data_IF_296381498383
#
_entry.id   IF_296381498383
#
_cell.length_a   1.000
_cell.length_b   1.000
_cell.length_c   1.000
_cell.angle_alpha   90.00
_cell.angle_beta   90.00
_cell.angle_gamma   90.00
#
_symmetry.space_group_name_H-M   'P 1'
#
loop_
_entity.id
_entity.type
_entity.pdbx_description
1 polymer ?
#
# COMPACT_ATOMS: atom_id res chain seq x y z
N UNK A 1 -33.76 3.01 -2.79
CA UNK A 1 -32.03 2.17 -2.71
C UNK A 1 -31.48 3.08 -3.90
N UNK A 2 -30.66 3.11 -3.20
CA UNK A 2 -29.65 4.16 -4.15
C UNK A 2 -29.14 3.30 -5.27
N UNK A 3 -28.76 4.36 -6.67
CA UNK A 3 -28.35 4.08 -7.74
C UNK A 3 -26.97 3.07 -7.89
N UNK A 4 -26.51 3.66 -6.44
CA UNK A 4 -24.57 3.14 -6.43
C UNK A 4 -25.02 1.92 -5.65
N UNK A 5 -25.91 1.40 -5.23
CA UNK A 5 -25.87 0.38 -4.10
C UNK A 5 -26.89 -0.65 -5.77
N UNK A 6 -27.37 -0.56 -6.10
CA UNK A 6 -28.21 -1.14 -7.44
C UNK A 6 -26.98 -1.81 -8.23
N UNK A 7 -25.74 -0.89 -8.63
CA UNK A 7 -24.83 -0.95 -9.68
C UNK A 7 -23.78 -1.56 -8.98
N UNK A 8 -23.99 -1.68 -7.60
CA UNK A 8 -22.62 -2.76 -7.06
C UNK A 8 -23.08 -4.07 -6.66
N UNK A 9 -24.56 -4.20 -6.93
CA UNK A 9 -24.83 -5.67 -6.65
C UNK A 9 -25.51 -5.94 -7.83
N UNK A 10 -25.71 -5.59 -9.14
CA UNK A 10 -25.96 -6.24 -10.50
C UNK A 10 -24.49 -6.05 -11.21
N UNK A 11 -24.00 -7.08 -12.03
CA UNK A 11 -23.30 -7.58 -12.51
C UNK A 11 -23.02 -6.43 -14.43
N UNK A 12 -24.45 -7.01 -14.31
CA UNK A 12 -24.88 -6.30 -15.59
C UNK A 12 -24.79 -4.50 -15.70
N UNK A 13 -25.22 -3.87 -14.84
CA UNK A 13 -25.25 -2.39 -14.46
C UNK A 13 -23.49 -2.43 -14.06
N UNK A 14 -23.19 -3.12 -13.54
CA UNK A 14 -21.17 -2.87 -13.11
C UNK A 14 -20.28 -2.88 -14.67
N UNK A 15 -21.15 -3.98 -15.44
CA UNK A 15 -19.89 -4.05 -16.99
C UNK A 15 -20.42 -2.69 -17.73
N UNK A 16 -22.23 -2.69 -17.99
CA UNK A 16 -22.17 -1.39 -18.51
C UNK A 16 -21.76 0.15 -18.15
N UNK A 17 -21.58 0.22 -16.71
CA UNK A 17 -20.72 1.52 -16.03
C UNK A 17 -19.63 1.58 -16.29
N UNK A 18 -19.33 0.41 -16.53
CA UNK A 18 -17.32 -0.09 -17.02
C UNK A 18 -17.23 0.89 -18.17
N UNK A 19 -18.26 0.48 -19.11
CA UNK A 19 -18.03 0.46 -20.57
C UNK A 19 -18.38 1.91 -21.06
N UNK A 20 -19.44 2.52 -20.44
CA UNK A 20 -19.80 4.25 -20.07
C UNK A 20 -18.59 4.92 -19.88
N UNK A 21 -17.77 4.61 -18.56
CA UNK A 21 -16.73 5.02 -17.74
C UNK A 21 -15.73 5.24 -19.04
N UNK A 22 -14.87 3.92 -19.33
CA UNK A 22 -13.89 3.84 -20.57
C UNK A 22 -14.16 5.43 -21.36
N UNK A 23 -15.70 5.13 -21.79
CA UNK A 23 -16.02 5.60 -23.51
C UNK A 23 -15.21 7.02 -22.85
N UNK A 24 -16.23 7.70 -21.76
CA UNK A 24 -16.07 8.95 -21.53
C UNK A 24 -14.74 9.44 -21.16
N UNK A 25 -14.02 8.47 -20.31
CA UNK A 25 -12.64 8.89 -20.09
C UNK A 25 -11.98 9.17 -21.50
N UNK A 26 -12.24 8.47 -22.65
CA UNK A 26 -11.72 8.25 -23.75
C UNK A 26 -11.90 9.46 -24.65
N UNK A 27 -12.60 9.73 -24.65
CA UNK A 27 -13.73 11.56 -25.01
C UNK A 27 -12.39 12.53 -24.11
N UNK A 28 -13.06 12.09 -22.75
CA UNK A 28 -12.08 13.35 -21.89
C UNK A 28 -10.78 13.63 -22.23
N UNK A 29 -10.22 12.43 -22.49
CA UNK A 29 -8.68 12.59 -22.47
C UNK A 29 -8.54 13.00 -23.96
N UNK A 30 -9.26 13.00 -24.91
CA UNK A 30 -9.31 13.25 -26.70
C UNK A 30 -9.06 14.62 -26.51
N UNK A 31 -10.51 15.01 -26.48
CA UNK A 31 -10.29 16.38 -25.35
C UNK A 31 -9.36 17.09 -25.02
N UNK A 32 -8.60 16.65 -24.50
CA UNK A 32 -7.68 17.44 -23.23
C UNK A 32 -6.64 17.61 -24.59
N UNK A 33 -6.14 16.46 -24.79
CA UNK A 33 -5.11 16.30 -25.52
C UNK A 33 -4.85 17.40 -26.66
N UNK A 34 -6.29 18.01 -27.47
CA UNK A 34 -6.60 19.08 -28.51
C UNK A 34 -6.35 20.61 -27.46
N UNK A 35 -6.49 20.58 -26.47
CA UNK A 35 -6.82 21.44 -25.48
C UNK A 35 -5.51 21.92 -24.96
N UNK A 36 -4.39 20.95 -23.99
CA UNK A 36 -3.63 21.50 -23.46
C UNK A 36 -2.22 20.79 -23.84
N UNK A 37 -1.18 22.01 -23.86
CA UNK A 37 0.18 21.67 -24.67
C UNK A 37 0.82 20.88 -23.66
N UNK A 38 1.87 19.69 -23.71
CA UNK A 38 2.81 19.61 -23.08
C UNK A 38 3.67 20.05 -22.34
N UNK A 39 4.27 20.56 -20.88
CA UNK A 39 5.05 21.12 -20.73
C UNK A 39 6.59 21.26 -21.10
N UNK A 40 7.42 22.50 -21.00
CA UNK A 40 8.81 21.82 -21.33
C UNK A 40 9.15 20.91 -20.19
N UNK A 41 10.14 20.44 -21.02
CA UNK A 41 10.85 18.94 -19.99
C UNK A 41 11.70 20.18 -18.97
N UNK A 42 11.65 19.73 -17.83
CA UNK A 42 13.09 20.08 -16.76
C UNK A 42 14.02 18.63 -16.16
N UNK A 43 14.75 19.55 -15.64
CA UNK A 43 15.79 18.73 -14.93
C UNK A 43 15.18 19.09 -13.23
N UNK A 44 15.99 18.42 -11.94
CA UNK A 44 15.81 18.70 -10.90
C UNK A 44 16.43 19.88 -10.36
N UNK A 45 17.72 19.89 -11.20
CA UNK A 45 18.48 21.20 -10.95
C UNK A 45 17.44 22.42 -11.23
N UNK A 46 16.99 22.37 -12.21
CA UNK A 46 15.72 24.10 -12.48
C UNK A 46 14.81 24.05 -11.54
N UNK A 47 14.87 23.29 -10.68
CA UNK A 47 13.55 23.03 -9.37
C UNK A 47 14.23 24.30 -8.71
N UNK A 48 13.81 25.69 -9.06
CA UNK A 48 14.37 26.40 -8.40
C UNK A 48 12.87 27.36 -7.32
N UNK A 49 13.43 27.96 -5.62
CA UNK A 49 11.80 28.44 -5.50
C UNK A 49 10.68 26.91 -5.23
N UNK A 50 11.03 26.01 -4.68
CA UNK A 50 9.99 25.43 -4.59
C UNK A 50 9.11 25.07 -3.01
N UNK A 51 8.26 26.25 -2.92
CA UNK A 51 7.57 26.19 -1.60
C UNK A 51 6.18 25.90 -1.26
N UNK A 52 5.69 25.46 -2.33
CA UNK A 52 4.06 24.60 -2.33
C UNK A 52 3.87 23.79 -3.16
N UNK A 53 4.18 22.32 -2.55
CA UNK A 53 4.11 21.00 -3.24
C UNK A 53 2.47 20.49 -2.89
N UNK A 54 1.59 19.91 -4.12
CA UNK A 54 0.23 19.00 -3.75
C UNK A 54 0.84 17.83 -4.39
N UNK A 55 0.75 16.64 -3.54
CA UNK A 55 0.65 15.12 -3.63
C UNK A 55 -0.67 14.79 -4.69
N UNK A 56 -1.06 14.02 -5.26
CA UNK A 56 -2.02 13.78 -5.99
C UNK A 56 -2.73 12.24 -6.51
N UNK A 57 -3.42 12.13 -5.43
CA UNK A 57 -3.54 10.82 -5.22
C UNK A 57 -5.40 10.41 -4.62
N UNK A 58 -6.08 10.51 -5.55
CA UNK A 58 -7.66 10.60 -5.35
C UNK A 58 -7.77 9.31 -5.73
N UNK A 59 -7.64 8.23 -4.66
CA UNK A 59 -8.28 6.93 -4.59
C UNK A 59 -8.53 6.38 -3.87
N UNK A 60 -9.62 5.29 -3.65
CA UNK A 60 -9.85 4.50 -2.57
C UNK A 60 -9.51 3.49 -2.14
N UNK A 61 -8.67 2.67 -2.94
CA UNK A 61 -8.01 1.50 -2.57
C UNK A 61 -6.90 2.16 -1.64
N UNK A 62 -7.29 1.30 -0.76
CA UNK A 62 -6.14 1.38 0.30
C UNK A 62 -4.75 0.95 0.58
N UNK A 63 -4.38 -0.26 0.04
CA UNK A 63 -3.01 -0.72 -1.03
C UNK A 63 -2.55 0.28 -1.60
N UNK A 64 -3.05 0.84 -2.55
CA UNK A 64 -2.78 2.14 -3.55
C UNK A 64 -2.16 3.48 -2.55
N UNK A 65 -2.72 3.58 -1.76
CA UNK A 65 -2.23 4.59 -0.90
C UNK A 65 -1.57 4.52 -0.17
N UNK A 66 -1.34 3.26 0.70
CA UNK A 66 0.00 3.07 1.37
C UNK A 66 1.21 2.93 0.82
N UNK A 67 1.25 2.28 -0.42
CA UNK A 67 2.44 1.94 -1.40
C UNK A 67 2.86 3.44 -1.71
N UNK A 68 2.16 4.52 -2.00
CA UNK A 68 2.25 5.47 -2.31
C UNK A 68 3.03 6.06 -0.92
N UNK A 69 3.14 5.99 0.52
CA UNK A 69 3.38 6.54 1.49
C UNK A 69 4.99 7.28 1.50
N UNK A 70 6.16 6.42 0.57
CA UNK A 70 7.51 6.61 0.72
C UNK A 70 7.68 8.29 -0.26
N UNK A 71 6.97 8.77 -0.81
CA UNK A 71 7.16 9.77 -1.34
C UNK A 71 6.86 11.05 -0.52
N UNK A 72 6.24 10.96 0.42
CA UNK A 72 5.77 12.03 1.26
C UNK A 72 6.83 12.46 1.80
N UNK A 73 7.94 11.51 2.46
CA UNK A 73 8.96 11.41 2.77
C UNK A 73 10.07 12.23 2.02
N UNK A 74 10.60 11.12 1.02
CA UNK A 74 11.44 11.57 -0.02
C UNK A 74 10.92 13.20 -0.61
N UNK A 75 10.08 13.95 -0.78
CA UNK A 75 9.66 14.99 -1.11
C UNK A 75 9.59 16.24 0.42
N UNK A 76 9.82 15.68 1.48
CA UNK A 76 10.20 16.13 2.51
C UNK A 76 11.83 16.05 2.87
N UNK A 77 12.13 15.24 2.36
CA UNK A 77 13.82 15.10 2.50
C UNK A 77 14.30 16.14 1.39
N UNK A 78 14.01 16.41 0.09
CA UNK A 78 14.21 16.84 -1.02
C UNK A 78 13.87 18.57 -0.83
N UNK A 79 12.93 18.87 0.01
CA UNK A 79 12.04 20.03 0.29
C UNK A 79 11.62 20.29 1.82
N UNK A 80 12.94 20.35 2.28
CA UNK A 80 12.68 20.95 3.88
C UNK A 80 11.38 21.29 4.61
N UNK A 81 11.45 22.67 3.80
CA UNK A 81 10.84 24.14 3.90
C UNK A 81 9.48 24.22 3.60
N UNK A 82 9.33 23.46 2.36
CA UNK A 82 8.18 23.49 1.45
C UNK A 82 6.88 22.94 2.14
N UNK A 83 5.90 23.58 1.76
CA UNK A 83 4.47 23.12 2.46
C UNK A 83 4.09 22.11 1.47
N UNK A 84 3.55 21.06 1.94
CA UNK A 84 3.04 19.67 0.97
C UNK A 84 2.19 19.24 1.69
N UNK A 85 0.85 19.45 0.28
CA UNK A 85 -0.14 19.64 0.37
C UNK A 85 -0.57 17.97 0.07
N UNK A 86 -1.96 17.36 0.58
CA UNK A 86 -2.39 16.12 -0.49
C UNK A 86 -3.67 15.86 -0.74
N UNK A 87 -3.85 15.96 -1.78
CA UNK A 87 -4.92 15.29 -2.24
C UNK A 87 -5.35 13.77 -2.00
N UNK A 88 -6.15 13.41 -0.80
CA UNK A 88 -6.64 12.38 -0.80
C UNK A 88 -8.36 11.99 -0.61
N UNK A 89 -8.83 10.72 -0.20
CA UNK A 89 -9.87 10.57 -0.09
C UNK A 89 -10.35 10.42 1.05
N UNK A 90 -11.57 10.67 1.45
CA UNK A 90 -12.54 10.10 3.04
C UNK A 90 -11.88 8.90 3.41
N UNK A 91 -11.59 7.84 2.27
CA UNK A 91 -11.37 6.45 2.82
C UNK A 91 -9.94 6.63 2.74
N UNK A 92 -9.03 7.06 2.31
CA UNK A 92 -7.51 6.76 2.56
C UNK A 92 -6.51 7.74 3.48
N UNK A 93 -7.04 9.23 3.51
CA UNK A 93 -6.98 9.99 4.64
C UNK A 93 -6.00 9.53 5.59
N UNK A 94 -7.15 8.79 6.50
CA UNK A 94 -6.30 8.04 8.15
C UNK A 94 -5.49 7.42 7.96
N UNK A 95 -4.73 6.73 6.68
CA UNK A 95 -3.78 6.05 6.13
C UNK A 95 -2.33 6.89 6.37
N UNK A 96 -2.61 7.93 6.23
CA UNK A 96 -1.63 9.26 5.78
C UNK A 96 -1.41 9.89 7.26
N UNK A 97 -2.08 9.88 8.14
CA UNK A 97 -2.10 10.83 9.86
C UNK A 97 -0.89 10.48 10.04
N UNK A 98 -0.01 11.34 11.02
CA UNK A 98 1.29 11.27 11.34
C UNK A 98 2.40 11.19 10.13
N UNK A 99 2.14 11.59 8.62
CA UNK A 99 2.84 11.94 8.18
C UNK A 99 3.11 13.21 7.72
N UNK A 100 4.54 13.97 7.27
CA UNK A 100 4.49 14.98 6.86
C UNK A 100 4.13 16.36 5.90
N UNK A 101 2.96 15.55 5.89
CA UNK A 101 2.17 16.67 5.22
C UNK A 101 1.34 17.71 6.09
N UNK A 102 1.29 19.04 5.51
CA UNK A 102 0.67 20.28 5.93
C UNK A 102 -0.83 20.47 6.00
N UNK A 103 -1.20 19.87 4.98
CA UNK A 103 -2.97 19.75 4.53
C UNK A 103 -3.50 18.62 3.74
N UNK A 104 -4.44 18.45 4.19
CA UNK A 104 -5.38 17.15 3.30
C UNK A 104 -6.83 17.83 2.70
N UNK A 105 -6.14 17.69 1.44
CA UNK A 105 -8.03 17.84 1.01
C UNK A 105 -8.46 16.87 0.43
N UNK A 106 -10.08 16.78 0.74
CA UNK A 106 -10.48 14.67 0.70
C UNK A 106 -11.62 14.87 -0.56
N UNK A 107 -11.09 14.59 -1.18
CA UNK A 107 -12.42 13.86 -2.54
C UNK A 107 -13.41 12.64 -2.03
N UNK A 108 -14.39 12.85 -1.81
CA UNK A 108 -15.40 12.36 -1.38
C UNK A 108 -16.05 11.45 -2.67
N UNK A 109 -16.17 9.75 -2.45
CA UNK A 109 -17.45 9.77 -3.53
C UNK A 109 -18.54 10.12 -3.93
N UNK A 110 -18.79 10.95 -3.11
CA UNK A 110 -20.13 12.30 -2.88
C UNK A 110 -20.07 12.66 -4.32
N UNK A 111 -18.76 13.02 -4.39
CA UNK A 111 -18.39 14.41 -5.28
C UNK A 111 -18.39 14.01 -6.82
N UNK A 112 -18.52 12.51 -7.14
CA UNK A 112 -18.60 11.71 -8.29
C UNK A 112 -20.35 12.86 -8.72
N UNK A 113 -21.37 12.49 -7.92
CA UNK A 113 -22.38 12.66 -7.81
C UNK A 113 -22.89 14.43 -7.87
N UNK A 114 -22.24 14.77 -7.48
CA UNK A 114 -21.50 16.63 -7.24
C UNK A 114 -20.65 17.00 -7.73
N UNK A 115 -20.66 17.44 -9.13
CA UNK A 115 -19.46 18.04 -9.85
C UNK A 115 -18.88 19.29 -9.77
N UNK A 116 -20.00 20.19 -8.79
CA UNK A 116 -19.78 21.48 -8.03
C UNK A 116 -18.84 21.47 -7.08
N UNK A 117 -19.14 20.18 -6.50
CA UNK A 117 -17.63 20.06 -5.28
C UNK A 117 -16.54 19.90 -6.01
N UNK A 118 -16.63 18.96 -7.03
CA UNK A 118 -15.06 19.10 -8.03
C UNK A 118 -14.92 19.95 -8.08
N UNK A 119 -15.39 21.37 -8.78
CA UNK A 119 -14.99 22.51 -9.11
C UNK A 119 -14.74 23.34 -8.15
N UNK A 120 -15.47 23.33 -6.83
CA UNK A 120 -15.05 24.08 -5.67
C UNK A 120 -13.31 23.52 -5.44
N UNK A 121 -13.37 22.67 -5.37
CA UNK A 121 -12.17 21.95 -4.84
C UNK A 121 -11.08 22.28 -6.01
N UNK A 122 -11.22 22.06 -6.92
CA UNK A 122 -10.41 22.47 -7.86
C UNK A 122 -9.97 24.04 -7.82
N UNK A 123 -10.84 24.83 -7.06
CA UNK A 123 -10.79 26.07 -7.85
C UNK A 123 -9.88 26.77 -6.53
N UNK A 124 -10.55 25.83 -4.94
CA UNK A 124 -9.26 25.97 -4.10
C UNK A 124 -8.04 25.83 -4.32
N UNK A 125 -8.00 24.71 -4.74
CA UNK A 125 -6.50 24.03 -5.13
C UNK A 125 -5.56 25.00 -5.92
N UNK A 126 -6.21 25.52 -7.19
CA UNK A 126 -5.85 26.77 -8.21
C UNK A 126 -5.56 27.92 -6.83
N UNK A 127 -5.99 28.22 -6.16
CA UNK A 127 -5.63 29.44 -5.58
C UNK A 127 -4.48 29.07 -4.74
N UNK A 128 -4.09 27.82 -4.49
CA UNK A 128 -2.86 28.00 -3.68
C UNK A 128 -1.50 27.91 -4.50
N UNK A 129 -1.75 27.99 -5.36
CA UNK A 129 -0.39 28.39 -6.56
C UNK A 129 0.59 27.78 -5.94
N UNK A 130 0.37 26.11 -6.65
CA UNK A 130 1.19 25.11 -6.10
C UNK A 130 2.30 25.40 -7.49
N UNK A 131 3.79 25.20 -6.87
CA UNK A 131 4.83 25.27 -7.60
C UNK A 131 5.30 24.12 -7.83
N UNK A 132 4.75 23.01 -7.27
CA UNK A 132 4.95 21.33 -7.62
C UNK A 132 3.59 20.66 -7.61
N UNK A 133 3.20 19.98 -8.52
CA UNK A 133 2.25 18.64 -8.53
C UNK A 133 2.57 17.78 -8.94
N UNK A 134 2.82 16.76 -8.11
CA UNK A 134 3.23 15.37 -7.98
C UNK A 134 1.86 14.37 -8.43
N UNK A 135 1.90 13.72 -9.45
CA UNK A 135 0.60 12.64 -9.87
C UNK A 135 1.67 11.04 -9.57
N UNK A 136 1.42 10.39 -8.24
CA UNK A 136 2.32 9.54 -7.63
C UNK A 136 1.45 7.85 -8.30
N UNK A 137 0.40 7.86 -9.51
CA UNK A 137 0.36 7.02 -10.03
C UNK A 137 0.24 6.82 -11.36
N UNK A 138 0.95 6.47 -12.30
CA UNK A 138 0.92 6.03 -13.71
C UNK A 138 -0.21 5.68 -14.12
N UNK A 139 -1.27 6.17 -15.00
CA UNK A 139 -1.97 6.41 -15.39
C UNK A 139 -3.59 6.34 -14.82
N UNK A 140 -3.68 7.20 -14.01
CA UNK A 140 -4.33 7.85 -13.41
C UNK A 140 -5.02 8.70 -14.24
N UNK A 141 -6.52 8.95 -14.55
CA UNK A 141 -7.11 9.69 -15.26
C UNK A 141 -7.24 10.86 -14.08
N UNK A 142 -7.76 10.67 -13.47
CA UNK A 142 -8.34 11.36 -12.46
C UNK A 142 -7.50 12.45 -11.98
N UNK A 143 -6.25 11.94 -11.59
CA UNK A 143 -5.15 12.61 -11.26
C UNK A 143 -4.41 12.96 -12.11
N UNK A 144 -4.02 12.68 -13.67
CA UNK A 144 -3.55 13.63 -14.38
C UNK A 144 -4.74 14.92 -14.75
N UNK A 145 -5.58 14.67 -14.97
CA UNK A 145 -7.13 16.06 -15.13
C UNK A 145 -6.65 16.78 -14.13
N UNK A 146 -6.38 16.42 -12.87
CA UNK A 146 -6.41 17.16 -11.44
C UNK A 146 -4.67 18.07 -11.51
N UNK A 147 -3.75 17.59 -12.06
CA UNK A 147 -2.58 18.07 -12.04
C UNK A 147 -2.46 19.20 -13.17
N UNK A 148 -2.84 18.75 -13.97
CA UNK A 148 -3.18 19.27 -15.33
C UNK A 148 -3.98 21.16 -15.08
N UNK A 149 -5.09 20.46 -14.54
CA UNK A 149 -6.28 21.61 -14.19
C UNK A 149 -5.81 22.32 -13.15
N UNK A 150 -4.57 22.03 -12.23
CA UNK A 150 -4.27 22.97 -10.79
C UNK A 150 -2.87 24.28 -11.72
N UNK A 151 -2.49 23.69 -12.58
CA UNK A 151 -1.58 25.08 -13.37
C UNK A 151 -0.68 25.48 -12.14
N UNK A 152 -0.01 24.06 -11.68
CA UNK A 152 1.05 24.70 -11.26
C UNK A 152 2.30 24.76 -11.92
N UNK A 153 3.75 25.28 -11.46
CA UNK A 153 4.39 25.93 -12.24
C UNK A 153 5.15 24.49 -12.69
N UNK A 154 5.74 23.42 -12.26
CA UNK A 154 6.10 22.08 -12.36
C UNK A 154 5.46 21.13 -11.89
N UNK A 155 5.32 20.20 -12.78
CA UNK A 155 4.45 18.88 -12.68
C UNK A 155 5.20 17.69 -12.82
N UNK A 156 4.81 17.02 -12.08
CA UNK A 156 5.64 15.43 -11.85
C UNK A 156 4.69 14.33 -11.98
N UNK A 157 5.19 13.11 -12.49
CA UNK A 157 4.67 11.91 -12.91
C UNK A 157 5.49 10.93 -13.94
N UNK A 158 4.60 9.56 -13.76
CA UNK A 158 5.12 8.85 -14.52
C UNK A 158 4.85 8.94 -15.91
N UNK A 159 5.85 8.54 -16.84
CA UNK A 159 5.33 8.87 -18.53
C UNK A 159 4.38 7.71 -18.67
N UNK A 160 3.93 8.13 -20.20
CA UNK A 160 2.59 6.97 -20.36
C UNK A 160 2.80 7.14 -22.38
N UNK A 161 3.00 6.00 -22.58
CA UNK A 161 3.57 5.65 -23.75
C UNK A 161 4.64 7.07 -24.42
N UNK A 162 4.56 7.55 -25.35
CA UNK A 162 5.51 8.42 -26.61
C UNK A 162 5.97 10.04 -25.99
N UNK A 163 4.31 10.51 -25.30
CA UNK A 163 4.16 11.98 -24.92
C UNK A 163 4.50 12.48 -23.49
N UNK A 164 5.46 13.33 -23.32
CA UNK A 164 5.79 13.87 -22.01
C UNK A 164 4.63 14.89 -21.52
N UNK A 165 3.97 14.40 -20.26
CA UNK A 165 2.82 15.04 -19.59
C UNK A 165 3.01 15.94 -18.84
N UNK A 166 4.27 15.37 -17.97
CA UNK A 166 5.27 16.14 -16.87
C UNK A 166 5.86 16.60 -17.60
N UNK A 167 6.82 17.87 -16.16
CA UNK A 167 7.77 18.61 -16.77
C UNK A 167 8.91 17.56 -16.20
N UNK A 168 8.67 16.67 -15.43
CA UNK A 168 9.62 16.07 -15.08
C UNK A 168 9.01 14.35 -14.54
N UNK A 169 9.47 13.37 -15.39
CA UNK A 169 9.40 12.41 -15.32
C UNK A 169 9.73 11.21 -14.18
N UNK A 170 9.32 10.06 -14.24
CA UNK A 170 9.78 8.92 -13.16
C UNK A 170 10.89 8.47 -14.23
N UNK A 171 11.91 8.08 -13.48
CA UNK A 171 12.98 7.04 -13.91
C UNK A 171 12.76 5.71 -14.29
N UNK A 172 13.46 5.28 -15.61
CA UNK A 172 12.90 3.71 -15.37
C UNK A 172 11.65 3.59 -15.92
N UNK A 173 10.93 2.28 -16.26
CA UNK A 173 10.28 1.46 -15.98
C UNK A 173 10.11 0.18 -14.82
N UNK A 174 9.13 0.09 -14.32
CA UNK A 174 9.13 -0.74 -13.64
C UNK A 174 7.52 -1.99 -13.75
N UNK A 175 7.24 -3.10 -13.60
CA UNK A 175 6.38 -4.03 -13.75
C UNK A 175 5.95 -4.20 -12.01
N UNK A 176 6.58 -3.12 -11.40
CA UNK A 176 6.15 -3.25 -9.84
C UNK A 176 5.19 -2.14 -9.05
N UNK A 177 4.85 -2.31 -8.63
CA UNK A 177 4.26 -1.07 -7.58
C UNK A 177 5.02 -0.21 -6.85
N UNK A 178 6.08 -0.82 -5.88
CA UNK A 178 6.55 -0.41 -5.02
C UNK A 178 7.72 0.64 -5.42
N UNK A 179 8.45 -0.69 -6.62
CA UNK A 179 9.73 0.59 -7.34
C UNK A 179 9.11 1.48 -8.54
N UNK A 180 7.82 1.25 -8.81
CA UNK A 180 7.27 2.38 -9.33
C UNK A 180 7.14 3.48 -8.82
N UNK A 181 7.35 3.69 -7.55
CA UNK A 181 7.44 5.05 -6.32
C UNK A 181 8.61 5.20 -6.29
N UNK A 182 9.70 4.48 -5.80
CA UNK A 182 10.98 4.85 -6.31
C UNK A 182 11.64 5.47 -7.45
N UNK A 183 11.05 4.67 -8.32
CA UNK A 183 11.42 5.09 -9.94
C UNK A 183 11.04 6.83 -10.41
N UNK A 184 10.00 7.00 -9.61
CA UNK A 184 9.01 8.45 -9.13
C UNK A 184 9.90 9.38 -8.47
N UNK A 185 10.61 8.99 -7.74
CA UNK A 185 11.36 9.88 -6.53
C UNK A 185 12.73 10.15 -6.88
N UNK A 186 13.39 9.22 -7.93
CA UNK A 186 15.00 8.73 -8.28
C UNK A 186 15.56 10.49 -9.02
N UNK A 187 14.53 11.32 -10.20
CA UNK A 187 14.74 12.37 -10.43
C UNK A 187 15.24 13.24 -9.14
N UNK A 188 14.81 13.43 -8.08
CA UNK A 188 14.52 14.22 -6.91
C UNK A 188 15.93 14.12 -6.34
N UNK A 189 16.98 13.15 -6.18
CA UNK A 189 18.31 12.74 -6.18
C UNK A 189 17.88 12.46 -4.47
N UNK A 190 16.71 12.06 -3.79
CA UNK A 190 16.62 11.68 -2.22
C UNK A 190 16.47 10.20 -2.51
N UNK A 191 17.15 9.49 -1.41
CA UNK A 191 16.65 7.85 -1.07
C UNK A 191 15.45 7.92 -1.06
N UNK A 192 14.19 6.74 -1.82
CA UNK A 192 12.90 6.49 -1.24
C UNK A 192 13.02 4.59 -0.57
N UNK A 193 12.44 4.70 0.53
CA UNK A 193 12.29 3.72 0.37
C UNK A 193 11.15 2.70 -0.06
N UNK A 194 11.59 1.75 -0.57
CA UNK A 194 10.83 1.00 -1.05
C UNK A 194 10.10 -0.31 -0.37
N UNK A 195 9.09 0.37 0.60
CA UNK A 195 8.30 -0.67 1.33
C UNK A 195 7.14 0.76 2.03
N UNK A 196 6.26 0.74 2.26
CA UNK A 196 4.89 1.29 2.50
C UNK A 196 5.62 1.62 3.94
N UNK A 197 4.94 3.25 4.37
CA UNK A 197 5.01 3.12 5.64
C UNK A 197 4.00 3.81 6.76
N UNK A 198 3.90 3.12 7.75
CA UNK A 198 2.34 3.68 8.45
C UNK A 198 2.70 4.34 9.97
N UNK A 199 2.34 5.21 10.44
CA UNK A 199 3.09 5.59 11.35
C UNK A 199 1.75 5.49 12.30
N UNK A 200 1.52 4.76 13.63
CA UNK A 200 0.57 4.98 15.01
C UNK A 200 0.89 5.73 16.22
N UNK A 201 0.10 6.21 16.55
CA UNK A 201 0.00 6.83 17.86
C UNK A 201 0.10 6.28 19.05
N UNK A 202 0.75 6.70 20.44
CA UNK A 202 0.67 6.23 21.33
C UNK A 202 -0.88 5.44 21.71
N UNK A 203 -1.93 6.23 21.98
CA UNK A 203 -3.38 5.99 22.24
C UNK A 203 -3.82 4.53 21.29
N UNK A 204 -3.36 4.56 19.97
CA UNK A 204 -3.73 3.48 19.49
C UNK A 204 -3.07 2.22 19.38
N UNK A 205 -1.63 2.75 20.04
CA UNK A 205 -0.88 0.94 20.35
C UNK A 205 -1.84 0.56 21.97
N UNK A 206 -2.48 1.88 22.68
CA UNK A 206 -2.50 1.28 23.89
C UNK A 206 -4.15 0.77 23.64
N UNK A 207 -4.62 1.15 22.73
CA UNK A 207 -6.31 0.85 22.63
C UNK A 207 -6.31 -0.72 22.35
N UNK A 208 -5.36 -1.11 20.94
CA UNK A 208 -5.22 -2.05 20.52
C UNK A 208 -4.38 -3.40 21.34
N UNK A 209 -3.70 -3.03 22.47
CA UNK A 209 -3.21 -3.51 23.95
C UNK A 209 -4.49 -4.13 24.22
N UNK A 210 -5.75 -3.34 24.67
CA UNK A 210 -7.10 -4.15 25.51
C UNK A 210 -7.41 -4.68 24.62
N UNK A 211 -7.59 -4.39 23.58
CA UNK A 211 -8.41 -5.56 22.28
C UNK A 211 -7.67 -6.62 21.70
N UNK A 212 -6.71 -7.20 22.70
CA UNK A 212 -5.63 -8.45 21.75
C UNK A 212 -5.93 -8.85 23.25
N UNK A 213 -5.87 -8.27 24.48
CA UNK A 213 -6.04 -9.12 25.93
C UNK A 213 -7.00 -9.88 25.68
N UNK A 214 -8.44 -8.96 25.16
CA UNK A 214 -9.71 -9.05 25.32
C UNK A 214 -9.89 -10.48 24.16
N UNK A 215 -9.29 -10.88 23.18
CA UNK A 215 -8.97 -11.60 22.32
C UNK A 215 -8.27 -13.27 22.50
N UNK A 216 -6.94 -12.74 23.50
CA UNK A 216 -6.33 -13.95 23.94
C UNK A 216 -6.97 -14.59 24.66
N UNK A 217 -7.32 -13.58 26.18
CA UNK A 217 -7.62 -14.19 27.33
C UNK A 217 -8.90 -15.19 27.19
N UNK A 218 -10.09 -15.10 26.01
CA UNK A 218 -10.82 -16.05 25.94
C UNK A 218 -10.35 -17.55 26.52
N UNK A 219 -9.11 -17.62 26.03
CA UNK A 219 -8.46 -18.93 25.66
C UNK A 219 -6.80 -19.33 26.16
N UNK A 220 -6.69 -19.09 27.13
CA UNK A 220 -5.21 -18.93 27.91
C UNK A 220 -4.97 -18.18 29.45
N UNK A 221 -4.64 -18.57 30.26
CA UNK A 221 -3.87 -18.38 31.44
C UNK A 221 -2.40 -17.42 31.34
N UNK A 222 -2.20 -17.23 30.08
CA UNK A 222 -0.50 -16.90 30.01
C UNK A 222 -0.77 -15.60 29.16
N UNK A 223 -0.79 -14.34 29.02
CA UNK A 223 -1.02 -13.40 28.09
C UNK A 223 0.41 -12.88 27.96
N UNK A 224 0.80 -13.48 27.09
CA UNK A 224 1.59 -12.62 26.26
C UNK A 224 1.10 -11.74 24.56
N UNK A 225 1.71 -10.31 24.87
CA UNK A 225 0.83 -9.74 23.69
C UNK A 225 1.02 -9.69 22.39
N UNK A 226 2.66 -10.60 21.85
CA UNK A 226 2.79 -10.76 20.82
C UNK A 226 2.94 -11.97 20.06
N UNK A 227 2.16 -12.94 20.79
CA UNK A 227 2.10 -14.32 20.18
C UNK A 227 1.04 -15.24 19.59
N UNK A 228 0.34 -14.38 18.23
CA UNK A 228 -0.41 -14.64 17.35
C UNK A 228 -0.05 -14.57 16.08
N UNK A 229 -0.76 -15.26 15.15
CA UNK A 229 -0.59 -15.10 13.60
C UNK A 229 -1.97 -14.40 13.75
N UNK A 230 -1.94 -13.36 12.80
CA UNK A 230 -3.13 -12.48 11.95
C UNK A 230 -3.63 -13.46 10.89
N UNK A 231 -4.66 -13.59 10.72
CA UNK A 231 -5.44 -14.20 9.44
C UNK A 231 -6.53 -13.35 8.70
N UNK A 232 -6.01 -12.61 7.68
CA UNK A 232 -7.39 -11.73 7.16
C UNK A 232 -7.58 -12.28 6.04
N UNK A 233 -9.02 -12.84 6.30
CA UNK A 233 -10.06 -13.65 5.08
C UNK A 233 -10.86 -13.01 3.87
N UNK A 234 -10.13 -11.50 4.07
CA UNK A 234 -11.35 -10.70 3.02
C UNK A 234 -10.22 -10.17 2.06
N UNK A 235 -11.21 -10.20 0.90
CA UNK A 235 -10.44 -9.99 -0.52
C UNK A 235 -11.16 -9.15 -1.91
N UNK A 236 -10.50 -8.88 -2.38
CA UNK A 236 -11.34 -7.99 -3.61
C UNK A 236 -11.94 -8.67 -4.73
N UNK A 237 -12.92 -8.76 -5.20
CA UNK A 237 -13.53 -9.43 -6.50
C UNK A 237 -13.04 -10.58 -6.41
N UNK A 238 -12.07 -11.39 -7.62
CA UNK A 238 -11.83 -12.97 -7.93
C UNK A 238 -10.41 -12.76 -7.31
N UNK A 239 -9.93 -12.55 -6.40
CA UNK A 239 -8.69 -12.53 -5.62
C UNK A 239 -9.48 -13.26 -4.25
N UNK A 240 -10.60 -13.42 -4.08
CA UNK A 240 -11.65 -13.77 -2.40
C UNK A 240 -10.94 -15.00 -2.84
N UNK A 241 -11.00 -16.04 -1.73
CA UNK A 241 -10.37 -17.62 -1.39
C UNK A 241 -11.99 -17.96 -0.62
N UNK A 242 -12.57 -19.32 -1.01
CA UNK A 242 -13.14 -19.77 -0.75
C UNK A 242 -13.14 -19.96 0.72
N UNK A 243 -14.97 -19.95 1.22
CA UNK A 243 -15.19 -20.53 2.73
C UNK A 243 -14.27 -21.44 3.02
N UNK A 244 -14.50 -22.81 2.66
CA UNK A 244 -14.06 -23.72 3.11
C UNK A 244 -12.65 -24.16 3.02
N UNK A 245 -11.84 -22.85 2.41
CA UNK A 245 -10.40 -22.75 2.30
C UNK A 245 -9.93 -22.20 3.77
N UNK A 246 -10.73 -20.88 3.96
CA UNK A 246 -10.17 -20.80 5.51
C UNK A 246 -10.51 -21.51 6.79
N UNK A 247 -11.94 -22.24 6.50
CA UNK A 247 -12.03 -23.27 7.92
C UNK A 247 -11.12 -24.24 7.65
N UNK A 248 -10.35 -25.00 6.45
CA UNK A 248 -9.48 -25.72 6.65
C UNK A 248 -8.00 -25.32 6.95
N UNK A 249 -7.78 -23.94 6.79
CA UNK A 249 -6.59 -23.19 7.48
C UNK A 249 -6.76 -23.31 8.81
N UNK A 250 -8.04 -22.61 9.74
CA UNK A 250 -8.13 -22.61 10.80
C UNK A 250 -8.21 -24.17 11.34
N UNK A 251 -8.97 -25.11 10.78
CA UNK A 251 -8.57 -26.68 11.42
C UNK A 251 -7.37 -27.09 11.71
N UNK A 252 -6.33 -26.96 10.29
CA UNK A 252 -4.74 -26.76 10.66
C UNK A 252 -4.37 -25.93 11.58
N UNK A 253 -4.00 -24.67 11.74
CA UNK A 253 -4.04 -24.20 12.79
C UNK A 253 -3.80 -24.15 14.06
N UNK A 254 -5.27 -25.11 14.54
CA UNK A 254 -5.72 -25.28 15.65
C UNK A 254 -5.58 -26.61 16.18
N UNK A 255 -5.16 -27.84 14.96
CA UNK A 255 -4.45 -29.25 15.26
C UNK A 255 -3.24 -29.01 15.37
N UNK A 256 -1.99 -27.78 14.92
CA UNK A 256 -0.98 -27.53 15.36
C UNK A 256 -0.75 -26.42 16.57
N UNK A 257 -1.65 -26.44 17.04
CA UNK A 257 -2.11 -25.82 18.18
C UNK A 257 -1.01 -24.09 18.39
N UNK A 258 -1.36 -23.57 16.96
CA UNK A 258 -0.84 -22.46 16.79
C UNK A 258 -1.90 -21.05 17.13
N UNK A 259 -1.63 -20.27 18.27
CA UNK A 259 -2.45 -19.26 18.61
C UNK A 259 -2.41 -18.26 16.95
N UNK A 260 -3.75 -17.85 16.75
CA UNK A 260 -4.36 -16.92 15.83
C UNK A 260 -5.50 -16.35 15.93
N UNK A 261 -5.24 -15.18 15.54
CA UNK A 261 -7.00 -14.46 15.19
C UNK A 261 -7.38 -14.17 13.75
N UNK A 262 -8.74 -13.86 13.69
CA UNK A 262 -9.46 -14.31 12.65
C UNK A 262 -9.46 -12.80 12.63
N UNK A 263 -9.49 -11.86 10.80
CA UNK A 263 -9.83 -10.85 10.81
C UNK A 263 -10.66 -10.62 9.63
N UNK A 264 -12.26 -10.14 10.11
CA UNK A 264 -12.96 -10.01 8.51
C UNK A 264 -12.72 -8.41 8.57
N UNK A 265 -13.00 -7.80 7.17
CA UNK A 265 -13.55 -6.49 6.19
C UNK A 265 -14.87 -6.34 6.82
N UNK A 266 -15.40 -5.27 6.43
CA UNK A 266 -17.10 -5.29 6.57
C UNK A 266 -17.96 -5.71 5.55
N UNK A 267 -17.25 -5.95 4.45
CA UNK A 267 -17.37 -6.23 3.11
C UNK A 267 -18.03 -8.11 3.18
N UNK A 268 -17.29 -8.90 4.50
CA UNK A 268 -16.71 -10.24 4.48
C UNK A 268 -18.09 -10.65 5.51
N UNK A 269 -19.20 -9.86 5.44
CA UNK A 269 -20.24 -10.62 6.58
C UNK A 269 -20.91 -11.94 6.45
N UNK A 270 -20.73 -12.32 5.18
CA UNK A 270 -21.13 -13.73 4.65
C UNK A 270 -20.38 -14.79 5.08
N UNK A 271 -18.98 -14.67 5.73
CA UNK A 271 -18.27 -15.19 6.36
C UNK A 271 -18.07 -15.15 7.85
N UNK A 272 -19.08 -14.25 8.58
CA UNK A 272 -18.94 -13.83 9.65
C UNK A 272 -19.24 -15.08 10.62
N UNK A 273 -20.53 -15.61 9.85
CA UNK A 273 -21.08 -16.42 10.89
C UNK A 273 -20.23 -17.86 11.09
N UNK A 274 -20.11 -18.67 9.77
CA UNK A 274 -19.37 -19.96 9.67
C UNK A 274 -18.32 -19.61 10.65
N UNK A 275 -17.57 -18.77 10.45
CA UNK A 275 -15.71 -18.56 10.72
C UNK A 275 -16.21 -18.53 12.65
N UNK A 276 -17.51 -17.57 12.98
CA UNK A 276 -17.36 -17.62 14.42
C UNK A 276 -17.99 -18.71 15.28
N UNK A 277 -19.04 -19.31 14.02
CA UNK A 277 -19.47 -20.65 14.65
C UNK A 277 -18.06 -22.22 14.63
N UNK A 278 -17.29 -22.35 13.87
CA UNK A 278 -16.30 -22.44 13.99
C UNK A 278 -15.19 -22.68 15.43
N UNK A 279 -14.89 -21.17 15.35
CA UNK A 279 -14.31 -20.50 16.16
C UNK A 279 -14.47 -21.11 17.96
N UNK A 280 -16.09 -20.91 17.71
CA UNK A 280 -16.61 -21.46 19.86
C UNK A 280 -15.89 -22.45 20.67
N UNK A 281 -15.41 -23.31 19.64
CA UNK A 281 -14.87 -24.56 20.13
C UNK A 281 -13.24 -24.55 19.88
N UNK A 282 -12.52 -23.62 19.75
CA UNK A 282 -11.36 -22.97 19.57
C UNK A 282 -10.58 -23.21 21.04
N UNK A 283 -9.81 -23.53 20.63
CA UNK A 283 -8.70 -23.44 21.92
C UNK A 283 -7.41 -22.59 21.54
N UNK A 284 -7.00 -22.50 20.81
CA UNK A 284 -6.03 -21.79 19.73
C UNK A 284 -6.17 -20.25 19.19
N UNK A 285 -7.54 -19.75 18.60
CA UNK A 285 -7.99 -18.94 17.59
C UNK A 285 -9.65 -18.85 18.04
N UNK A 286 -9.03 -17.05 18.04
CA UNK A 286 -10.21 -15.91 18.29
C UNK A 286 -11.15 -15.30 17.23
N UNK A 287 -11.72 -14.98 17.10
CA UNK A 287 -12.69 -14.24 15.69
C UNK A 287 -12.26 -12.59 16.67
N UNK A 288 -11.86 -11.84 15.64
CA UNK A 288 -11.66 -10.14 15.68
C UNK A 288 -13.27 -9.61 14.81
N UNK A 289 -13.99 -9.14 15.17
CA UNK A 289 -14.64 -8.21 14.20
C UNK A 289 -14.29 -7.28 13.99
N UNK A 290 -14.82 -6.80 12.62
CA UNK A 290 -14.48 -5.51 11.60
C UNK A 290 -13.95 -4.47 12.37
N UNK A 291 -12.81 -3.73 12.47
CA UNK A 291 -12.15 -2.45 13.33
C UNK A 291 -12.21 -1.47 12.38
N UNK A 292 -12.27 -0.50 12.74
CA UNK A 292 -11.53 1.07 11.75
C UNK A 292 -10.33 0.39 11.66
N UNK A 293 -9.83 1.53 10.15
CA UNK A 293 -8.94 0.74 9.32
C UNK A 293 -7.52 1.14 10.84
N UNK A 294 -7.14 2.00 11.19
CA UNK A 294 -6.43 2.75 12.32
C UNK A 294 -6.19 1.33 13.22
N UNK A 295 -7.45 1.32 14.25
CA UNK A 295 -7.38 0.47 15.08
C UNK A 295 -7.04 -1.00 14.44
N UNK A 296 -7.67 -1.23 13.21
CA UNK A 296 -7.01 -2.48 13.00
C UNK A 296 -5.44 -2.67 12.64
N UNK A 297 -4.75 -1.32 11.86
CA UNK A 297 -3.20 -1.68 12.06
C UNK A 297 -2.60 -1.74 12.97
N UNK A 298 -3.15 -1.48 14.62
CA UNK A 298 -2.45 -1.20 15.77
C UNK A 298 -2.66 -2.11 16.48
N UNK A 299 -3.65 -3.23 15.95
CA UNK A 299 -3.63 -4.44 16.34
C UNK A 299 -2.54 -5.51 16.09
N UNK A 300 -2.80 -5.23 14.50
CA UNK A 300 -2.03 -5.89 13.47
C UNK A 300 -0.21 -5.85 13.79
N UNK A 301 -0.07 -4.86 13.84
CA UNK A 301 1.65 -4.33 14.43
C UNK A 301 2.07 -5.53 15.61
N UNK A 302 1.43 -5.77 16.09
CA UNK A 302 1.50 -6.78 17.85
C UNK A 302 1.29 -8.60 17.14
N UNK A 303 0.73 -8.46 15.89
CA UNK A 303 0.79 -10.19 15.17
C UNK A 303 2.41 -10.31 14.81
N UNK A 304 2.87 -11.47 14.88
CA UNK A 304 4.47 -12.13 13.92
C UNK A 304 4.41 -12.18 12.92
N UNK A 305 3.18 -12.50 12.20
CA UNK A 305 3.03 -12.75 10.90
C UNK A 305 1.64 -12.37 10.22
N UNK A 306 1.28 -11.49 9.25
CA UNK A 306 -0.08 -11.82 8.63
C UNK A 306 -0.43 -13.09 7.00
N UNK A 307 -1.41 -13.60 7.56
CA UNK A 307 -2.05 -14.45 6.26
C UNK A 307 -2.99 -13.92 5.59
N UNK A 308 -2.75 -13.33 4.32
CA UNK A 308 -3.80 -12.73 3.60
C UNK A 308 -4.18 -12.82 2.18
N UNK A 309 -5.21 -12.72 1.42
CA UNK A 309 -5.23 -12.69 0.23
C UNK A 309 -4.56 -11.31 0.45
N UNK A 310 -4.42 -10.91 -1.63
CA UNK A 310 -3.60 -10.12 -2.18
C UNK A 310 -4.60 -8.84 -2.02
N UNK A 311 -4.54 -8.24 -1.10
CA UNK A 311 -5.83 -7.39 -0.45
C UNK A 311 -5.21 -5.89 0.19
N UNK A 312 -5.91 -4.95 0.76
CA UNK A 312 -5.56 -3.82 1.56
C UNK A 312 -4.31 -3.69 2.52
N UNK A 313 -5.05 -4.80 3.46
CA UNK A 313 -4.07 -5.77 4.90
C UNK A 313 -2.93 -5.91 4.52
N UNK A 314 -2.66 -6.84 3.03
CA UNK A 314 -1.39 -7.21 2.82
C UNK A 314 -0.34 -6.20 2.72
N UNK A 315 -0.82 -4.65 2.28
CA UNK A 315 0.25 -3.62 2.11
C UNK A 315 0.28 -3.06 3.21
N UNK A 316 -0.86 -3.02 4.44
CA UNK A 316 -0.77 -2.35 5.95
C UNK A 316 -0.06 -3.12 6.77
N UNK A 317 -0.07 -4.26 6.62
CA UNK A 317 1.24 -5.45 7.70
C UNK A 317 2.99 -5.08 6.43
N UNK A 318 2.71 -5.01 5.43
CA UNK A 318 4.02 -4.06 5.23
C UNK A 318 4.15 -2.87 5.57
N UNK A 319 3.64 -1.63 5.86
CA UNK A 319 3.32 -0.61 5.92
C UNK A 319 4.42 0.13 7.69
N UNK A 320 3.79 -1.39 8.48
CA UNK A 320 3.78 -1.86 9.38
C UNK A 320 5.27 -2.68 10.02
N UNK A 321 5.98 -3.23 8.97
CA UNK A 321 6.93 -3.93 9.11
C UNK A 321 6.37 -5.54 9.50
N UNK A 322 5.36 -6.03 9.39
CA UNK A 322 4.54 -6.91 10.10
C UNK A 322 4.76 -8.16 8.44
N UNK A 323 5.46 -9.43 8.63
CA UNK A 323 5.71 -10.45 8.18
C UNK A 323 4.80 -10.70 7.35
N UNK A 324 4.41 -10.84 5.99
CA UNK A 324 3.24 -11.39 5.20
C UNK A 324 3.61 -12.89 4.64
N UNK A 325 2.57 -13.37 5.03
CA UNK A 325 2.03 -14.56 3.76
C UNK A 325 0.95 -14.38 2.65
N UNK A 326 1.57 -14.20 1.75
CA UNK A 326 0.29 -12.97 0.42
C UNK A 326 0.28 -14.76 -0.12
N UNK A 327 -1.67 -14.82 0.02
CA UNK A 327 -1.98 -15.72 -0.67
C UNK A 327 -2.60 -14.96 -2.67
N UNK A 328 -1.87 -15.18 -3.26
CA UNK A 328 -1.88 -15.18 -4.55
C UNK A 328 -3.03 -15.78 -5.38
N UNK A 329 -3.96 -15.68 -5.86
CA UNK A 329 -4.64 -16.07 -7.18
C UNK A 329 -4.66 -15.17 -8.72
N UNK A 330 -4.01 -14.31 -8.96
CA UNK A 330 -4.17 -13.68 -10.12
C UNK A 330 -2.79 -13.07 -10.23
N UNK A 331 -1.98 -13.27 -11.37
CA UNK A 331 -0.78 -13.29 -11.58
C UNK A 331 -0.54 -11.42 -11.53
N UNK A 332 -1.37 -10.92 -11.96
CA UNK A 332 -0.98 -9.53 -12.37
C UNK A 332 -1.14 -8.72 -10.69
N UNK A 333 -1.07 -9.68 -9.26
CA UNK A 333 -1.40 -9.80 -8.23
C UNK A 333 0.14 -9.67 -7.73
N UNK A 334 0.88 -10.13 -8.43
CA UNK A 334 2.58 -10.25 -8.32
C UNK A 334 3.70 -8.97 -8.54
N UNK A 335 2.68 -7.92 -8.97
CA UNK A 335 3.35 -6.57 -9.32
C UNK A 335 2.80 -5.76 -8.31
N UNK A 336 1.86 -6.10 -6.85
CA UNK A 336 1.48 -5.92 -5.41
C UNK A 336 1.90 -6.16 -4.59
N UNK A 337 2.91 -7.73 -4.60
CA UNK A 337 2.64 -7.88 -3.13
C UNK A 337 4.49 -7.42 -2.58
N UNK A 338 4.46 -7.45 -1.15
CA UNK A 338 5.10 -7.24 -0.46
C UNK A 338 6.71 -7.91 -0.71
N UNK A 339 7.99 -7.66 -0.84
CA UNK A 339 9.16 -8.41 -1.43
C UNK A 339 10.53 -8.27 -0.05
N UNK A 340 10.14 -8.19 0.63
CA UNK A 340 11.24 -8.27 1.71
C UNK A 340 11.19 -9.76 2.12
N UNK A 341 12.62 -9.92 2.67
CA UNK A 341 13.45 -11.20 2.96
C UNK A 341 12.54 -12.18 3.80
N UNK A 342 11.63 -11.40 4.51
CA UNK A 342 10.78 -12.00 5.80
C UNK A 342 9.47 -12.34 4.95
N UNK A 343 9.13 -11.78 3.80
CA UNK A 343 7.88 -11.76 3.27
C UNK A 343 7.59 -13.38 2.68
N UNK A 344 6.53 -13.85 2.34
CA UNK A 344 6.11 -15.15 1.64
C UNK A 344 5.39 -14.95 0.72
N UNK A 345 5.32 -15.15 -0.63
CA UNK A 345 4.40 -15.61 -2.16
C UNK A 345 3.77 -16.56 -2.29
N UNK A 346 2.90 -16.95 -1.63
CA UNK A 346 2.13 -18.59 -2.22
C UNK A 346 1.07 -18.15 -3.32
N UNK A 347 1.43 -19.04 -4.49
CA UNK A 347 0.63 -18.77 -5.20
C UNK A 347 -0.53 -20.14 -5.41
N UNK A 348 -1.49 -20.01 -5.43
CA UNK A 348 -2.68 -20.61 -5.27
C UNK A 348 -2.45 -21.92 -4.49
N UNK A 349 -1.64 -21.49 -3.43
CA UNK A 349 -0.97 -22.76 -2.12
C UNK A 349 -2.43 -23.94 -1.51
N UNK A 350 -1.98 -24.76 -1.32
CA UNK A 350 -2.86 -25.68 -0.31
C UNK A 350 -2.81 -25.30 0.97
N UNK A 351 -3.60 -25.98 1.65
CA UNK A 351 -3.05 -25.84 3.68
C UNK A 351 -1.68 -26.16 3.96
N UNK A 352 -1.28 -27.25 3.05
CA UNK A 352 -0.31 -27.65 4.12
C UNK A 352 0.84 -26.89 3.59
N UNK A 353 1.14 -26.59 2.33
CA UNK A 353 2.13 -25.11 1.98
C UNK A 353 1.77 -24.04 3.13
N UNK A 354 0.91 -23.50 3.27
CA UNK A 354 0.54 -22.55 3.94
C UNK A 354 0.98 -22.72 5.19
N UNK A 355 0.85 -23.90 6.40
CA UNK A 355 1.36 -24.66 7.28
C UNK A 355 2.95 -24.05 7.54
N UNK A 356 3.13 -24.80 6.50
CA UNK A 356 4.56 -24.89 6.63
C UNK A 356 5.42 -23.86 6.29
N UNK A 357 5.36 -22.77 5.66
CA UNK A 357 5.23 -21.18 5.34
C UNK A 357 5.43 -20.66 6.74
N UNK A 358 4.20 -20.95 7.30
CA UNK A 358 3.79 -20.04 8.83
C UNK A 358 5.02 -20.56 9.39
N UNK A 359 5.17 -22.00 9.92
CA UNK A 359 6.20 -22.69 10.42
C UNK A 359 7.57 -22.21 10.26
N UNK A 360 7.57 -22.24 9.35
CA UNK A 360 9.53 -21.59 8.57
C UNK A 360 9.89 -20.33 9.40
N UNK A 361 8.48 -19.39 8.88
CA UNK A 361 8.39 -18.06 9.86
C UNK A 361 8.90 -17.95 11.09
N UNK A 362 8.03 -18.63 11.81
CA UNK A 362 8.31 -18.82 13.03
C UNK A 362 9.52 -19.08 13.89
N UNK A 363 9.92 -19.89 12.93
CA UNK A 363 11.21 -20.54 13.37
C UNK A 363 12.44 -20.16 13.22
N UNK A 364 12.64 -19.17 12.05
CA UNK A 364 13.37 -18.30 11.71
C UNK A 364 13.06 -17.17 12.62
N UNK A 365 12.07 -16.33 12.66
CA UNK A 365 11.62 -15.31 14.01
C UNK A 365 12.10 -15.46 15.42
N UNK A 366 12.35 -16.93 15.76
CA UNK A 366 12.99 -17.46 17.02
C UNK A 366 14.06 -17.56 17.34
N UNK A 367 15.01 -17.62 15.99
CA UNK A 367 16.59 -17.75 15.68
C UNK A 367 16.81 -16.31 15.68
N UNK A 368 15.86 -15.23 15.49
CA UNK A 368 17.03 -14.08 15.19
C UNK A 368 16.21 -13.21 16.32
N UNK A 369 16.04 -13.41 17.36
CA UNK A 369 15.53 -13.03 18.67
C UNK A 369 16.52 -12.51 19.88
N UNK A 370 16.83 -11.37 20.09
CA UNK A 370 17.99 -11.17 21.28
C UNK A 370 17.54 -11.51 21.81
N UNK A 371 18.26 -12.52 23.06
CA UNK A 371 18.12 -13.03 24.25
C UNK A 371 18.45 -11.48 25.13
N UNK A 372 16.82 -10.95 25.60
CA UNK A 372 16.34 -10.44 26.90
C UNK A 372 17.03 -9.93 28.06
N UNK A 373 17.91 -9.99 28.59
CA UNK A 373 18.48 -9.55 29.57
C UNK A 373 18.87 -8.05 29.96
N UNK A 374 18.52 -7.08 30.41
CA UNK A 374 18.93 -6.44 31.45
C UNK A 374 19.35 -4.87 30.70
N UNK A 375 17.84 -4.24 30.87
CA UNK A 375 18.05 -2.40 31.08
C UNK A 375 19.61 -1.70 30.57
N UNK A 376 19.68 -0.80 29.87
CA UNK A 376 20.50 0.29 30.11
C UNK A 376 20.00 0.83 29.03
N UNK A 377 19.80 2.52 29.56
CA UNK A 377 20.04 3.77 28.69
C UNK A 377 20.24 4.00 27.41
N UNK A 378 19.14 5.10 26.36
CA UNK A 378 19.37 6.55 25.80
C UNK A 378 20.90 6.22 25.29
N UNK A 379 21.33 6.53 24.31
CA UNK A 379 21.54 7.26 22.77
C UNK A 379 21.32 7.14 21.59
N UNK A 380 21.30 7.95 20.65
CA UNK A 380 21.16 7.11 19.21
C UNK A 380 22.42 7.37 18.22
N UNK A 381 22.55 6.25 17.87
CA UNK A 381 24.18 6.08 17.02
C UNK A 381 24.08 6.53 15.64
N UNK A 382 24.75 7.34 15.48
CA UNK A 382 25.48 7.81 14.08
C UNK A 382 25.79 6.45 13.35
N UNK A 383 25.26 6.13 12.14
CA UNK A 383 25.17 5.27 11.39
C UNK A 383 26.45 5.75 10.15
N UNK A 384 27.74 4.57 10.51
CA UNK A 384 29.19 4.74 9.79
C UNK A 384 28.44 4.62 8.15
N UNK A 385 29.38 5.58 7.38
CA UNK A 385 29.55 5.59 5.86
C UNK A 385 30.14 4.47 5.43
N UNK A 386 29.52 3.87 4.52
CA UNK A 386 30.26 2.30 3.29
C UNK A 386 31.70 3.26 2.51
N UNK A 387 33.18 2.01 2.86
CA UNK A 387 34.14 1.88 2.41
C UNK A 387 34.31 2.41 1.22
N UNK A 388 34.93 3.01 0.13
CA UNK A 388 34.93 3.11 -1.33
C UNK A 388 35.15 1.86 -1.94
N UNK A 389 34.36 1.75 -3.15
CA UNK A 389 35.03 0.78 -4.07
C UNK A 389 36.56 0.74 -4.64
N UNK A 390 37.23 -0.30 -4.97
CA UNK A 390 37.89 -0.73 -5.51
C UNK A 390 37.57 -1.19 -6.61
N UNK A 391 38.19 -0.35 -7.87
CA UNK A 391 38.20 -0.40 -9.24
C UNK A 391 39.04 -1.46 -9.77
N UNK A 392 39.34 -2.22 -10.86
CA UNK A 392 40.15 -2.86 -12.06
C UNK A 392 40.01 -4.46 -11.34
N UNK A 393 39.89 -5.75 -12.36
CA UNK A 393 40.86 -6.16 -13.34
C UNK A 393 39.58 -7.45 -13.68
N UNK A 394 39.47 -7.15 -15.01
CA UNK A 394 39.55 -8.31 -15.96
C UNK A 394 39.04 -8.14 -17.26
N UNK A 395 40.14 -8.31 -17.57
CA UNK A 395 40.02 -8.27 -19.13
C UNK A 395 39.59 -8.91 -20.11
N UNK A 396 38.99 -9.25 -20.76
CA UNK A 396 38.33 -9.92 -22.13
C UNK A 396 39.20 -10.77 -23.16
N UNK A 397 39.32 -12.30 -23.67
CA UNK A 397 40.23 -12.28 -24.49
C UNK A 397 39.09 -12.87 -25.37
N UNK A 398 39.75 -11.77 -26.98
CA UNK A 398 38.31 -12.47 -28.55
C UNK A 398 39.11 -13.79 -28.75
N UNK A 399 38.35 -14.62 -29.05
CA UNK A 399 38.22 -15.82 -30.05
C UNK A 399 37.69 -16.10 -31.28
N UNK A 400 37.33 -15.38 -31.97
CA UNK A 400 37.91 -15.82 -33.61
C UNK A 400 36.90 -16.90 -34.21
N UNK A 401 35.97 -16.90 -35.26
CA UNK A 401 35.81 -17.46 -35.96
C UNK A 401 36.22 -18.89 -36.31
N UNK A 402 35.41 -20.16 -36.50
CA UNK A 402 35.14 -21.65 -37.31
C UNK A 402 34.03 -21.42 -37.84
N UNK A 403 33.66 -21.63 -39.47
CA UNK A 403 32.94 -22.41 -40.19
C UNK A 403 33.72 -23.37 -40.27
N UNK A 404 32.67 -24.70 -40.17
CA UNK A 404 33.10 -25.69 -41.35
C UNK A 404 32.03 -26.46 -41.56
N UNK A 405 30.96 -26.56 -42.60
CA UNK A 405 30.00 -27.80 -43.05
C UNK A 405 28.71 -27.69 -42.36
#
# INVERSE_FOLDING_TARGET
MHLLTLIRTNDYLKIMARFLEKRMKRYLMGGMRLILKAPAPETIDSLVGIERILIIRPNFRLGNALISTPIIDALRDRFPSARIDYLATDKTWPLLQQRPVDHFYLLSRAAILRPWQCVTLLRRLRAQRYDLAVQVSGGSTSGFIVTRLIGARYSMGSRKGHQRWYSIEAEGKSSHAYDAIVNLTRPLGVDCRNRPLLQLTEQERNQAMTKIHQLVSLHSDHPSDTNFIAIFVGGHQNKRWPLAFWLLLIDAMEAQKIRHVVFLGPEEFRLLAPIKQRLKSSLYGSLCAPLPIRHFAAVLVRARLLVTPDSGPMHLAAALDVATISLVRQKKSLAFVPREAYDTILWRPEISTVIEAIRATLDGQNATAPVQSASVTSQPTQWATPPPSADHLYSSPKLKHITVR
#
